data_IF_667409959203
#
_entry.id   IF_667409959203
#
_cell.length_a   1.000
_cell.length_b   1.000
_cell.length_c   1.000
_cell.angle_alpha   90.00
_cell.angle_beta   90.00
_cell.angle_gamma   90.00
#
_symmetry.space_group_name_H-M   'P 1'
#
loop_
_entity.id
_entity.type
_entity.pdbx_description
1 polymer ?
#
# COMPACT_ATOMS: atom_id res chain seq x y z
N UNK A 1 -41.81 12.44 -14.07
CA UNK A 1 -41.51 11.46 -13.20
C UNK A 1 -40.40 11.80 -12.48
N UNK A 2 -39.95 12.54 -12.26
CA UNK A 2 -38.60 13.07 -11.72
C UNK A 2 -38.22 12.15 -10.19
N UNK A 3 -37.41 11.02 -10.11
CA UNK A 3 -37.34 10.45 -8.92
C UNK A 3 -35.87 10.96 -8.53
N UNK A 4 -35.79 12.11 -7.74
CA UNK A 4 -34.48 12.44 -6.99
C UNK A 4 -34.84 11.43 -5.59
N UNK A 5 -34.16 10.28 -6.39
CA UNK A 5 -33.75 9.33 -5.82
C UNK A 5 -32.18 9.81 -5.38
N UNK A 6 -31.66 10.97 -4.35
CA UNK A 6 -30.56 11.37 -3.46
C UNK A 6 -30.30 9.77 -3.31
N UNK A 7 -29.23 9.17 -3.27
CA UNK A 7 -29.05 7.97 -2.82
C UNK A 7 -28.45 7.97 -1.72
N UNK A 8 -28.65 6.77 -0.95
CA UNK A 8 -28.82 7.32 0.61
C UNK A 8 -27.34 7.89 0.99
N UNK A 9 -26.89 8.34 2.14
CA UNK A 9 -25.66 8.60 2.34
C UNK A 9 -24.23 7.84 2.67
N UNK A 10 -25.03 6.37 3.22
CA UNK A 10 -24.14 4.99 3.63
C UNK A 10 -23.72 4.61 1.90
N UNK A 11 -23.63 4.90 0.87
CA UNK A 11 -23.40 4.67 -0.26
C UNK A 11 -22.56 5.64 -0.83
N UNK A 12 -22.70 6.63 -0.58
CA UNK A 12 -21.98 7.90 -0.86
C UNK A 12 -20.91 8.40 -0.56
N UNK A 13 -20.88 8.09 1.34
CA UNK A 13 -19.66 8.20 2.21
C UNK A 13 -19.03 6.73 2.61
N UNK A 14 -17.73 7.16 2.82
CA UNK A 14 -17.14 5.97 3.64
C UNK A 14 -17.32 5.91 5.39
N UNK A 15 -17.74 4.90 5.18
CA UNK A 15 -18.18 4.61 6.53
C UNK A 15 -16.94 4.32 7.82
N UNK A 16 -16.96 4.42 8.74
CA UNK A 16 -15.78 4.46 9.88
C UNK A 16 -15.07 3.44 9.69
N UNK A 17 -15.55 1.85 9.64
CA UNK A 17 -14.23 1.11 9.46
C UNK A 17 -13.07 1.51 8.42
N UNK A 18 -14.22 1.51 6.79
CA UNK A 18 -13.81 2.13 5.68
C UNK A 18 -12.40 3.41 5.77
N UNK A 19 -12.72 4.04 6.64
CA UNK A 19 -11.91 5.36 6.68
C UNK A 19 -10.68 4.88 7.67
N UNK A 20 -10.96 3.87 8.67
CA UNK A 20 -9.70 3.23 9.55
C UNK A 20 -9.14 2.60 8.90
N UNK A 21 -9.64 1.68 7.90
CA UNK A 21 -8.87 0.94 6.93
C UNK A 21 -7.58 2.07 5.43
N UNK A 22 -8.45 3.00 5.10
CA UNK A 22 -7.57 4.14 4.51
C UNK A 22 -6.30 4.53 5.68
N UNK A 23 -6.83 5.19 6.79
CA UNK A 23 -5.98 5.57 7.67
C UNK A 23 -5.18 4.67 8.11
N UNK A 24 -5.25 3.67 8.54
CA UNK A 24 -3.74 2.24 8.36
C UNK A 24 -3.06 2.36 7.10
N UNK A 25 -3.84 1.98 6.12
CA UNK A 25 -2.85 2.22 4.57
C UNK A 25 -2.24 3.11 4.44
N UNK A 26 -2.27 4.39 4.71
CA UNK A 26 -1.69 5.87 4.76
C UNK A 26 -0.30 5.04 5.91
N UNK A 27 -0.31 4.57 7.16
CA UNK A 27 0.83 4.81 8.14
C UNK A 27 1.47 3.71 7.19
N UNK A 28 1.15 2.48 7.05
CA UNK A 28 1.45 1.34 6.42
C UNK A 28 2.69 2.11 5.37
N UNK A 29 2.09 2.88 4.44
CA UNK A 29 2.94 3.99 3.14
C UNK A 29 3.85 4.41 3.84
N UNK A 30 3.75 4.81 4.87
CA UNK A 30 4.46 5.97 5.49
C UNK A 30 5.70 5.63 5.97
N UNK A 31 5.51 3.69 6.74
CA UNK A 31 6.39 3.28 7.50
C UNK A 31 7.46 2.76 5.82
N UNK A 32 6.58 2.37 5.09
CA UNK A 32 7.18 1.53 3.77
C UNK A 32 7.90 2.76 2.93
N UNK A 33 7.77 3.50 2.55
CA UNK A 33 8.52 4.50 2.13
C UNK A 33 9.53 5.42 2.88
N UNK A 34 9.35 5.34 4.62
CA UNK A 34 10.11 6.24 5.30
C UNK A 34 10.05 7.52 5.03
N UNK A 35 8.85 7.90 4.63
CA UNK A 35 8.02 9.14 4.56
C UNK A 35 6.96 9.53 4.51
N UNK A 36 6.36 10.71 5.35
CA UNK A 36 5.11 11.23 5.58
C UNK A 36 4.26 10.74 4.00
N UNK A 37 3.08 10.17 4.45
CA UNK A 37 2.09 9.94 3.68
C UNK A 37 0.97 10.36 4.37
N UNK A 38 0.26 11.32 3.46
CA UNK A 38 -1.20 12.19 3.79
C UNK A 38 -2.43 11.31 3.11
N UNK A 39 -3.63 10.74 3.60
CA UNK A 39 -4.69 10.76 3.35
C UNK A 39 -5.86 11.83 3.64
N UNK A 40 -6.40 12.61 2.78
CA UNK A 40 -7.16 13.59 2.83
C UNK A 40 -8.35 12.85 1.88
N UNK A 41 -9.67 12.79 2.65
CA UNK A 41 -11.23 12.42 2.34
C UNK A 41 -11.53 14.35 1.99
N UNK A 42 -11.87 14.25 0.91
CA UNK A 42 -13.18 15.20 0.06
C UNK A 42 -14.09 14.44 -0.46
N UNK A 43 -14.86 15.96 -0.62
CA UNK A 43 -16.63 15.24 -1.30
C UNK A 43 -16.33 15.79 -2.39
N UNK A 44 -16.79 14.90 -3.43
CA UNK A 44 -16.09 15.09 -5.18
C UNK A 44 -17.67 15.98 -5.24
N UNK A 45 -17.91 16.35 -6.32
CA UNK A 45 -19.05 17.23 -7.29
C UNK A 45 -20.15 16.68 -7.17
N UNK A 46 -20.16 15.17 -7.34
CA UNK A 46 -21.35 14.65 -7.39
C UNK A 46 -21.89 13.69 -6.26
N UNK A 47 -21.31 14.23 -5.33
CA UNK A 47 -21.78 14.12 -3.40
C UNK A 47 -21.25 12.85 -3.06
N UNK A 48 -20.28 12.20 -4.21
CA UNK A 48 -19.59 10.67 -3.53
C UNK A 48 -18.17 11.50 -3.23
N UNK A 49 -18.00 10.50 -1.23
CA UNK A 49 -16.37 10.86 -0.86
C UNK A 49 -15.49 9.74 -1.43
N UNK A 50 -14.17 10.65 -2.39
CA UNK A 50 -13.17 10.59 -2.16
C UNK A 50 -11.89 10.28 -1.17
N UNK A 51 -11.18 9.91 -1.90
CA UNK A 51 -9.73 9.68 -0.54
C UNK A 51 -7.98 10.06 -1.34
N UNK A 52 -7.81 10.57 -1.19
CA UNK A 52 -6.68 11.42 -1.89
C UNK A 52 -5.37 10.60 -0.91
N UNK A 53 -4.38 10.20 -1.65
CA UNK A 53 -2.89 9.96 -0.82
C UNK A 53 -2.00 10.61 -1.20
N UNK A 54 -1.07 11.59 -0.91
CA UNK A 54 0.03 12.18 -1.33
C UNK A 54 0.78 12.12 -0.62
N UNK A 55 2.41 12.28 -0.81
CA UNK A 55 3.39 12.60 -0.03
C UNK A 55 3.87 14.07 0.23
N UNK A 56 3.75 14.96 1.26
CA UNK A 56 4.30 16.12 1.83
C UNK A 56 5.59 16.68 0.63
N UNK A 57 5.44 17.32 0.02
CA UNK A 57 7.05 17.56 0.14
C UNK A 57 7.43 18.72 0.41
N UNK A 58 8.75 18.76 0.74
CA UNK A 58 9.54 19.97 1.89
C UNK A 58 10.13 21.00 0.83
N UNK A 59 9.58 22.44 1.73
CA UNK A 59 9.62 23.81 1.12
C UNK A 59 10.93 24.14 -0.07
N UNK A 60 11.61 22.94 0.29
CA UNK A 60 12.79 23.26 -0.86
C UNK A 60 13.32 22.49 -1.66
N UNK A 61 12.36 21.23 -1.88
CA UNK A 61 12.26 19.52 -3.18
C UNK A 61 11.69 20.69 -4.64
N UNK A 62 12.59 20.42 -5.25
CA UNK A 62 12.31 21.03 -6.49
C UNK A 62 10.76 20.32 -6.93
N UNK A 63 10.40 21.34 -7.44
CA UNK A 63 8.67 20.66 -8.02
C UNK A 63 9.01 20.25 -9.49
N UNK A 64 8.91 18.77 -9.64
CA UNK A 64 9.24 17.92 -10.66
C UNK A 64 7.99 18.30 -11.49
N UNK A 65 7.72 19.03 -12.43
CA UNK A 65 6.61 19.35 -13.59
C UNK A 65 6.22 18.28 -13.97
N UNK A 66 6.58 17.27 -13.81
CA UNK A 66 5.90 15.91 -14.93
C UNK A 66 5.05 15.27 -13.90
N UNK A 67 5.34 15.29 -12.49
CA UNK A 67 4.56 15.18 -11.41
C UNK A 67 3.35 15.80 -11.05
N UNK A 68 1.75 15.29 -10.66
CA UNK A 68 1.05 15.73 -10.05
C UNK A 68 1.21 16.25 -8.45
N UNK A 69 0.80 17.21 -8.46
CA UNK A 69 0.65 18.14 -7.03
C UNK A 69 -0.09 18.43 -7.10
N UNK A 70 -0.91 18.01 -5.47
CA UNK A 70 -1.98 18.07 -5.20
C UNK A 70 -1.62 19.01 -2.99
N UNK A 71 -2.80 20.19 -3.15
CA UNK A 71 -2.99 20.77 -2.06
C UNK A 71 -3.72 19.90 -1.12
N UNK A 72 -3.03 19.06 0.60
CA UNK A 72 -3.37 19.03 1.46
C UNK A 72 -3.63 19.21 2.82
N UNK A 73 -4.73 19.56 3.46
CA UNK A 73 -4.99 19.78 4.60
C UNK A 73 -5.27 21.34 4.46
N UNK A 74 -4.97 22.03 5.86
CA UNK A 74 -5.69 22.98 5.40
C UNK A 74 -7.52 23.55 6.47
N UNK A 75 -7.70 24.45 7.06
CA UNK A 75 -8.71 25.17 7.55
C UNK A 75 -10.20 23.78 7.00
N UNK A 76 -10.86 22.41 7.68
CA UNK A 76 -11.82 22.15 6.88
C UNK A 76 -11.50 20.49 6.33
N UNK A 77 -10.20 21.03 6.23
CA UNK A 77 -9.67 19.30 5.58
C UNK A 77 -9.80 18.15 6.58
N UNK A 78 -9.96 17.03 6.10
CA UNK A 78 -10.23 15.66 6.83
C UNK A 78 -9.12 14.69 6.59
N UNK A 79 -8.57 14.93 7.53
CA UNK A 79 -7.04 14.37 7.09
C UNK A 79 -7.68 12.63 8.11
N UNK A 80 -6.08 11.75 7.65
CA UNK A 80 -6.90 10.71 7.96
C UNK A 80 -5.32 9.75 8.15
N UNK A 81 -5.67 9.01 9.37
CA UNK A 81 -4.18 8.29 9.82
C UNK A 81 -3.49 9.18 10.54
N UNK A 82 -1.79 8.71 10.71
CA UNK A 82 -1.40 9.82 11.71
C UNK A 82 -0.62 10.38 11.36
N UNK A 83 -0.25 10.65 9.62
CA UNK A 83 -0.04 11.37 9.15
C UNK A 83 1.76 11.35 8.54
N UNK A 84 2.45 10.02 9.05
CA UNK A 84 3.68 9.85 9.32
C UNK A 84 4.49 10.48 10.27
N UNK A 85 3.34 11.05 10.90
CA UNK A 85 4.40 11.64 12.43
C UNK A 85 4.23 13.22 12.03
N UNK A 86 4.18 13.99 11.20
CA UNK A 86 3.60 15.08 11.13
C UNK A 86 2.97 15.76 12.21
N UNK A 87 3.45 17.07 12.75
CA UNK A 87 2.68 18.26 13.71
C UNK A 87 1.04 17.90 13.61
N UNK A 88 -0.07 17.88 13.95
CA UNK A 88 -1.63 17.86 13.58
C UNK A 88 -1.74 19.58 14.01
N UNK A 89 -1.02 20.56 12.42
CA UNK A 89 -2.01 21.15 12.16
C UNK A 89 -3.01 21.03 11.78
N UNK A 90 -4.10 22.04 12.44
CA UNK A 90 -5.68 21.79 11.44
C UNK A 90 -5.34 22.87 10.40
N UNK A 91 -4.66 23.61 10.36
CA UNK A 91 -4.73 25.03 9.27
C UNK A 91 -3.33 24.96 8.83
N UNK A 92 -2.55 23.98 8.57
CA UNK A 92 -1.20 24.03 7.83
C UNK A 92 -2.34 23.33 6.56
N UNK A 93 -1.58 23.47 4.94
CA UNK A 93 -1.58 23.38 3.80
C UNK A 93 -0.59 22.92 3.35
N UNK A 94 -0.18 22.05 2.69
CA UNK A 94 1.02 20.69 2.58
C UNK A 94 1.14 20.87 0.99
N UNK A 95 1.97 21.16 0.41
CA UNK A 95 1.78 20.31 -0.81
C UNK A 95 2.25 19.51 -1.44
N UNK A 96 1.92 18.93 -1.81
CA UNK A 96 2.09 16.77 -1.53
C UNK A 96 1.74 16.56 -2.93
N UNK A 97 3.17 15.72 -3.13
CA UNK A 97 3.10 14.61 -4.41
C UNK A 97 1.74 13.40 -4.20
N UNK A 98 1.06 13.48 -5.42
CA UNK A 98 -0.29 13.13 -5.43
C UNK A 98 0.62 11.41 -6.19
N UNK A 99 0.03 10.40 -5.38
CA UNK A 99 0.30 9.04 -5.52
C UNK A 99 -1.00 8.27 -5.85
N UNK A 100 -1.81 8.33 -5.71
CA UNK A 100 -3.52 7.46 -6.18
C UNK A 100 -4.60 8.08 -5.38
N UNK A 101 -5.60 7.90 -5.68
CA UNK A 101 -6.73 7.75 -5.24
C UNK A 101 -7.81 6.69 -5.25
N UNK A 102 -8.91 6.89 -3.79
CA UNK A 102 -9.66 6.17 -4.05
C UNK A 102 -11.35 6.82 -4.27
N UNK A 103 -11.95 6.63 -4.84
CA UNK A 103 -13.28 7.63 -5.26
C UNK A 103 -14.79 6.37 -5.27
N UNK A 104 -15.36 6.97 -4.19
CA UNK A 104 -16.51 6.12 -4.36
C UNK A 104 -17.83 6.06 -5.87
N UNK A 105 -17.99 5.33 -6.07
CA UNK A 105 -18.56 5.06 -7.39
C UNK A 105 -20.11 4.28 -6.94
N UNK A 106 -21.03 4.90 -7.35
CA UNK A 106 -22.78 4.32 -7.21
C UNK A 106 -22.85 3.40 -8.66
N UNK A 107 -22.04 3.25 -8.99
CA UNK A 107 -22.08 1.98 -10.19
C UNK A 107 -22.39 0.43 -9.22
N UNK A 108 -23.11 -0.15 -9.82
CA UNK A 108 -23.34 -1.60 -9.03
C UNK A 108 -21.82 -2.82 -9.56
N UNK A 109 -21.32 -3.01 -8.36
CA UNK A 109 -20.39 -3.85 -7.86
C UNK A 109 -18.85 -3.55 -8.10
N UNK A 110 -19.45 -2.13 -8.38
CA UNK A 110 -17.83 -1.24 -8.21
C UNK A 110 -17.85 0.11 -7.24
N UNK A 111 -18.30 -0.07 -6.02
CA UNK A 111 -17.93 0.66 -4.91
C UNK A 111 -17.37 1.67 -4.74
N UNK A 112 -15.84 1.05 -4.73
CA UNK A 112 -14.69 1.91 -4.71
C UNK A 112 -13.72 1.31 -6.05
N UNK A 113 -13.24 2.63 -6.83
CA UNK A 113 -12.74 2.90 -8.06
C UNK A 113 -11.51 3.79 -7.73
N UNK A 114 -10.23 3.09 -8.16
CA UNK A 114 -9.13 3.21 -7.39
C UNK A 114 -8.12 3.89 -8.51
N UNK A 115 -7.99 5.33 -8.26
CA UNK A 115 -7.51 6.39 -9.76
C UNK A 115 -5.54 6.07 -8.93
N UNK A 116 -4.69 5.78 -10.18
CA UNK A 116 -3.42 5.94 -9.97
C UNK A 116 -2.54 7.52 -10.47
N UNK A 117 -1.59 7.36 -9.73
CA UNK A 117 -0.66 8.30 -10.33
C UNK A 117 -0.67 9.73 -11.45
N UNK A 118 -1.79 8.93 -11.97
CA UNK A 118 -2.24 9.98 -13.31
C UNK A 118 -3.14 10.44 -13.32
N UNK A 119 -4.32 9.63 -11.71
CA UNK A 119 -5.48 10.27 -11.96
C UNK A 119 -6.60 9.42 -13.00
N UNK A 120 -6.04 8.14 -13.35
CA UNK A 120 -6.63 7.31 -14.24
C UNK A 120 -7.48 6.28 -13.61
N UNK A 121 -8.37 5.44 -14.04
CA UNK A 121 -8.83 4.52 -13.32
C UNK A 121 -8.02 3.38 -13.60
N UNK A 122 -7.43 2.56 -12.16
CA UNK A 122 -6.85 1.90 -13.01
C UNK A 122 -7.00 -0.14 -11.92
N UNK A 123 -7.95 0.44 -11.05
CA UNK A 123 -9.03 -0.68 -10.71
C UNK A 123 -10.45 -0.51 -10.09
N UNK A 124 -10.73 -1.29 -9.75
CA UNK A 124 -12.59 -1.28 -9.56
C UNK A 124 -12.66 -2.43 -8.40
N UNK A 125 -13.49 -2.63 -7.24
CA UNK A 125 -14.29 -3.47 -6.41
C UNK A 125 -15.38 -3.18 -5.89
N UNK A 126 -16.29 -4.04 -5.25
CA UNK A 126 -16.60 -3.75 -4.32
C UNK A 126 -16.81 -3.47 -2.96
N UNK A 127 -15.50 -4.33 -2.48
CA UNK A 127 -14.71 -4.34 -1.46
C UNK A 127 -13.47 -3.20 -1.32
N UNK A 128 -13.30 -2.34 -0.14
CA UNK A 128 -12.28 -1.44 -0.19
C UNK A 128 -10.96 -2.20 -0.22
N UNK A 129 -10.92 -3.43 0.11
CA UNK A 129 -9.35 -4.59 0.29
C UNK A 129 -9.25 -4.77 -0.45
N UNK A 130 -9.59 -4.47 -1.77
CA UNK A 130 -9.11 -5.75 -3.15
C UNK A 130 -8.85 -4.21 -3.97
N UNK A 131 -8.94 -2.94 -3.71
CA UNK A 131 -8.75 -1.74 -4.42
C UNK A 131 -6.52 -1.56 -3.72
N UNK A 132 -7.10 -1.67 -2.38
CA UNK A 132 -5.76 -1.24 -1.89
C UNK A 132 -4.52 -2.26 -2.05
N UNK A 133 -3.49 -1.20 -2.20
CA UNK A 133 -2.24 -2.10 -2.25
C UNK A 133 -1.69 -2.69 -1.28
N UNK A 134 -2.03 -2.45 0.13
CA UNK A 134 -1.55 -3.38 1.03
C UNK A 134 -2.76 -4.51 1.21
N UNK A 135 -3.30 -5.41 0.92
CA UNK A 135 -4.20 -6.16 1.67
C UNK A 135 -3.91 -6.44 3.49
N UNK A 136 -4.23 -5.49 3.83
CA UNK A 136 -4.61 -5.52 5.64
C UNK A 136 -5.22 -6.65 6.03
N UNK A 137 -4.45 -7.63 5.53
CA UNK A 137 -4.69 -9.14 5.79
C UNK A 137 -3.47 -9.33 6.67
N UNK A 138 -3.96 -9.29 7.75
CA UNK A 138 -2.97 -9.44 9.02
C UNK A 138 -2.72 -11.63 8.15
N UNK A 139 -1.82 -11.31 7.64
CA UNK A 139 -0.84 -12.70 7.78
C UNK A 139 0.06 -12.57 8.57
N UNK A 140 0.24 -13.53 9.26
CA UNK A 140 0.73 -13.70 10.45
C UNK A 140 2.68 -13.19 10.23
N UNK A 141 3.32 -12.53 10.30
CA UNK A 141 4.48 -12.17 10.47
C UNK A 141 5.35 -13.33 10.68
N UNK A 142 6.36 -14.21 10.09
CA UNK A 142 7.46 -14.89 10.46
C UNK A 142 7.98 -13.79 11.66
N UNK A 143 7.88 -14.55 12.54
CA UNK A 143 8.31 -14.66 14.02
C UNK A 143 9.87 -14.31 13.91
N UNK A 144 10.50 -13.16 14.20
CA UNK A 144 11.97 -12.47 14.14
C UNK A 144 12.65 -13.07 15.14
N UNK A 145 12.02 -14.07 16.00
CA UNK A 145 12.44 -14.60 17.01
C UNK A 145 12.85 -16.72 16.43
N UNK A 146 12.60 -17.10 15.04
CA UNK A 146 13.19 -18.07 14.73
C UNK A 146 14.31 -17.66 14.39
N UNK A 147 15.67 -18.12 15.11
CA UNK A 147 16.37 -18.87 14.90
C UNK A 147 17.02 -19.90 14.53
N UNK A 148 17.13 -19.96 12.99
CA UNK A 148 17.32 -20.23 12.46
C UNK A 148 19.11 -21.36 13.37
N UNK A 149 18.37 -22.34 13.99
CA UNK A 149 19.82 -23.16 14.55
C UNK A 149 20.14 -24.34 13.31
N UNK A 150 21.45 -23.66 12.79
CA UNK A 150 22.34 -24.64 11.78
C UNK A 150 22.55 -25.64 12.72
N UNK A 151 22.07 -26.59 12.91
CA UNK A 151 22.63 -28.29 13.37
C UNK A 151 23.85 -28.71 12.61
N UNK A 152 25.07 -27.88 13.17
CA UNK A 152 26.40 -29.00 13.37
C UNK A 152 26.37 -30.48 13.13
N UNK A 153 26.18 -30.80 12.25
CA UNK A 153 26.32 -32.15 11.86
C UNK A 153 28.02 -32.59 11.73
N UNK A 154 28.71 -32.58 12.73
CA UNK A 154 29.81 -33.18 12.92
C UNK A 154 29.65 -34.75 12.73
N UNK A 155 30.08 -35.64 11.81
CA UNK A 155 29.99 -36.98 12.01
C UNK A 155 31.62 -37.42 10.96
N UNK A 156 32.60 -37.57 11.60
CA UNK A 156 34.05 -38.69 11.23
C UNK A 156 33.81 -39.57 11.31
N UNK A 157 34.50 -40.65 9.93
CA UNK A 157 34.82 -41.73 10.25
C UNK A 157 34.06 -42.99 9.35
N UNK A 158 35.43 -43.21 8.32
CA UNK A 158 35.68 -44.44 7.72
C UNK A 158 35.16 -45.52 8.01
N UNK A 159 34.48 -46.31 6.49
CA UNK A 159 35.03 -47.58 5.90
C UNK A 159 35.70 -48.31 5.01
N UNK A 160 36.85 -48.92 5.09
CA UNK A 160 37.57 -49.33 3.63
C UNK A 160 36.78 -50.32 2.84
N UNK A 161 36.94 -50.05 1.75
CA UNK A 161 36.78 -51.26 0.83
C UNK A 161 38.17 -51.67 -0.42
N UNK A 162 38.74 -52.82 0.14
CA UNK A 162 39.76 -53.38 -0.29
C UNK A 162 38.92 -54.30 -1.22
N UNK A 163 39.81 -53.39 -2.40
CA UNK A 163 39.90 -54.91 -3.73
C UNK A 163 41.16 -54.82 -4.75
N UNK A 164 41.71 -56.10 -4.65
CA UNK A 164 43.06 -56.66 -5.18
C UNK A 164 42.57 -57.44 -6.55
N UNK A 165 42.99 -57.14 -7.27
CA UNK A 165 43.90 -57.83 -8.98
C UNK A 165 44.23 -56.97 -9.71
N UNK A 166 45.83 -57.10 -9.95
CA UNK A 166 46.55 -57.58 -11.10
C UNK A 166 46.14 -57.78 -12.55
N UNK A 167 47.31 -57.10 -13.64
CA UNK A 167 47.13 -57.36 -15.08
C UNK A 167 46.01 -57.43 -16.31
N UNK A 168 46.52 -56.38 -17.30
CA UNK A 168 47.52 -57.15 -18.32
C UNK A 168 47.76 -55.87 -19.36
N UNK A 169 49.16 -55.17 -19.95
CA UNK A 169 49.86 -55.04 -21.17
C UNK A 169 48.60 -54.52 -22.09
N UNK A 170 49.04 -53.17 -22.80
CA UNK A 170 48.83 -52.81 -23.85
C UNK A 170 48.40 -53.28 -25.27
N UNK A 171 48.25 -52.14 -26.19
CA UNK A 171 48.32 -50.99 -26.98
C UNK A 171 47.73 -50.26 -27.62
N UNK A 172 48.05 -49.08 -28.21
CA UNK A 172 48.38 -48.29 -28.89
C UNK A 172 47.03 -48.46 -30.48
N UNK A 173 46.40 -47.51 -30.85
CA UNK A 173 46.53 -46.94 -32.07
C UNK A 173 46.44 -45.25 -32.22
#
# INVERSE_FOLDING_TARGET
MSASATPPASVTHFSAPELDMLAKTADALSAYLGKPVLAEVILGDEGTEWVTFGVPLDEGAEADEEQTHVQMGGAGSRLLGNRGGLPHADDDTYDCLYLWAVQISLNEGERFIKLDHDGEESAWSDTLEDVLPFALTEEPQPDPTAQEDEEDEDDEDDEDDDTPYDSVHEPRH
#
